data_IF_708696471900
#
_entry.id   IF_708696471900
#
_cell.length_a   1.000
_cell.length_b   1.000
_cell.length_c   1.000
_cell.angle_alpha   90.00
_cell.angle_beta   90.00
_cell.angle_gamma   90.00
#
_symmetry.space_group_name_H-M   'P 1'
#
loop_
_entity.id
_entity.type
_entity.pdbx_description
1 polymer ?
#
# COMPACT_ATOMS: atom_id res chain seq x y z
N UNK A 1 7.43 1.00 -16.57
CA UNK A 1 8.56 0.67 -16.60
C UNK A 1 9.85 1.22 -17.65
N UNK A 2 9.01 1.47 -18.70
CA UNK A 2 9.61 2.30 -19.53
C UNK A 2 10.09 3.83 -19.16
N UNK A 3 9.27 4.48 -18.73
CA UNK A 3 9.49 5.80 -18.02
C UNK A 3 10.27 5.43 -16.80
N UNK A 4 10.42 4.69 -16.14
CA UNK A 4 11.48 4.55 -15.05
C UNK A 4 12.80 4.16 -15.42
N UNK A 5 13.22 3.71 -16.34
CA UNK A 5 14.16 3.25 -17.42
C UNK A 5 14.82 4.64 -18.14
N UNK A 6 13.78 5.37 -18.98
CA UNK A 6 14.77 6.27 -19.12
C UNK A 6 14.79 7.82 -18.04
N UNK A 7 14.10 7.69 -16.75
CA UNK A 7 14.27 8.88 -15.80
C UNK A 7 15.52 8.59 -15.49
N UNK A 8 15.80 6.83 -14.82
CA UNK A 8 16.80 6.43 -13.67
C UNK A 8 18.48 6.81 -15.18
N UNK A 9 18.05 6.16 -16.65
CA UNK A 9 19.29 6.37 -17.43
C UNK A 9 19.59 8.20 -17.54
N UNK A 10 18.58 9.11 -17.98
CA UNK A 10 19.31 10.57 -17.51
C UNK A 10 19.53 10.86 -15.96
N UNK A 11 19.20 10.22 -14.78
CA UNK A 11 19.71 10.29 -13.56
C UNK A 11 20.97 9.78 -13.22
N UNK A 12 21.84 8.57 -14.51
CA UNK A 12 23.04 8.32 -14.42
C UNK A 12 23.58 8.85 -15.36
N UNK A 13 23.59 9.57 -16.44
CA UNK A 13 24.04 10.37 -17.13
C UNK A 13 24.64 11.61 -17.31
N UNK A 14 23.79 11.74 -15.70
CA UNK A 14 23.87 13.53 -15.37
C UNK A 14 24.93 13.16 -13.54
N UNK A 15 25.56 11.76 -13.53
CA UNK A 15 26.13 11.81 -12.22
C UNK A 15 25.62 12.12 -10.87
N UNK A 16 24.39 11.84 -10.49
CA UNK A 16 23.81 11.97 -9.52
C UNK A 16 24.41 11.28 -8.44
N UNK A 17 24.43 12.18 -7.18
CA UNK A 17 25.40 11.47 -5.83
C UNK A 17 24.32 10.77 -5.13
N UNK A 18 22.85 10.57 -5.48
CA UNK A 18 22.23 9.76 -4.85
C UNK A 18 20.37 9.90 -5.61
N UNK A 19 19.79 8.47 -5.79
CA UNK A 19 18.60 8.31 -5.86
C UNK A 19 17.79 7.58 -5.28
N UNK A 20 16.74 8.21 -4.79
CA UNK A 20 15.99 7.24 -4.00
C UNK A 20 14.85 6.80 -4.46
N UNK A 21 14.02 5.59 -4.83
CA UNK A 21 13.42 4.96 -5.80
C UNK A 21 12.05 4.55 -5.00
N UNK A 22 11.42 5.34 -5.05
CA UNK A 22 9.80 5.03 -4.62
C UNK A 22 8.99 3.77 -5.18
N UNK A 23 9.10 2.72 -4.64
CA UNK A 23 8.52 1.52 -5.08
C UNK A 23 7.30 1.50 -4.15
N UNK A 24 6.65 -0.11 -3.85
CA UNK A 24 5.52 -0.20 -3.22
C UNK A 24 5.69 -1.56 -2.30
N UNK A 25 5.26 -1.85 -1.18
CA UNK A 25 5.39 -3.33 -0.52
C UNK A 25 4.45 -4.33 -1.57
N UNK A 26 3.74 -3.69 -2.36
CA UNK A 26 2.86 -4.64 -3.62
C UNK A 26 3.89 -5.18 -4.59
N UNK A 27 5.28 -4.69 -4.51
CA UNK A 27 6.47 -5.52 -5.11
C UNK A 27 6.76 -6.98 -4.58
N UNK A 28 6.58 -6.91 -3.30
CA UNK A 28 7.61 -7.76 -2.41
C UNK A 28 6.63 -9.26 -2.21
N UNK A 29 6.98 -10.04 -2.01
CA UNK A 29 6.40 -11.61 -1.44
C UNK A 29 5.69 -11.04 -0.03
N UNK A 30 4.64 -11.97 -0.46
CA UNK A 30 3.82 -12.17 0.83
C UNK A 30 3.43 -13.81 1.05
N UNK A 31 4.21 -14.20 2.21
CA UNK A 31 3.71 -15.33 2.72
C UNK A 31 2.51 -16.42 2.65
N UNK A 32 1.17 -15.27 2.94
CA UNK A 32 0.08 -15.29 2.77
C UNK A 32 -0.77 -16.45 3.98
N UNK A 33 0.33 -16.67 4.85
CA UNK A 33 0.21 -17.41 6.07
C UNK A 33 -0.41 -16.67 7.21
N UNK A 34 0.06 -15.30 7.51
CA UNK A 34 -0.50 -14.61 7.90
C UNK A 34 1.06 -13.64 8.73
N UNK A 35 2.11 -14.62 8.45
CA UNK A 35 3.38 -14.12 8.67
C UNK A 35 4.21 -12.88 7.68
N UNK A 36 4.09 -11.78 8.16
CA UNK A 36 4.96 -10.62 8.01
C UNK A 36 6.14 -10.02 6.95
N UNK A 37 5.82 -10.21 5.08
CA UNK A 37 6.40 -10.02 4.13
C UNK A 37 7.99 -9.08 4.71
N UNK A 38 9.03 -9.60 3.82
CA UNK A 38 10.45 -8.82 4.31
C UNK A 38 10.91 -8.11 3.02
N UNK A 39 11.78 -6.92 2.54
CA UNK A 39 12.12 -7.08 1.21
C UNK A 39 12.85 -8.54 1.09
N UNK A 40 13.17 -9.31 1.48
CA UNK A 40 14.46 -10.59 0.92
C UNK A 40 13.74 -11.64 0.57
N UNK A 41 11.49 -11.68 1.25
CA UNK A 41 11.05 -12.64 1.05
C UNK A 41 10.67 -12.92 -0.39
N UNK A 42 10.65 -14.24 -1.44
CA UNK A 42 10.88 -14.44 -2.52
C UNK A 42 9.52 -14.26 -3.11
N UNK A 43 10.08 -14.16 -4.21
CA UNK A 43 8.24 -13.36 -5.41
C UNK A 43 8.60 -13.53 -6.52
N UNK A 44 7.51 -14.18 -7.61
CA UNK A 44 7.80 -14.09 -9.19
C UNK A 44 6.83 -13.11 -9.68
N UNK A 45 6.95 -12.56 -10.97
CA UNK A 45 6.24 -11.97 -11.86
C UNK A 45 4.57 -12.26 -11.81
N UNK A 46 4.94 -13.54 -12.15
CA UNK A 46 3.48 -14.54 -12.02
C UNK A 46 2.85 -14.21 -10.88
N UNK A 47 3.12 -14.19 -9.72
CA UNK A 47 2.57 -14.08 -8.42
C UNK A 47 1.71 -12.89 -8.56
N UNK A 48 2.29 -11.65 -9.44
CA UNK A 48 1.45 -10.13 -9.45
C UNK A 48 0.56 -10.35 -9.87
N UNK A 49 -0.77 -10.19 -8.59
CA UNK A 49 -2.03 -9.87 -9.42
C UNK A 49 -2.43 -8.52 -9.97
N UNK A 50 -3.15 -8.59 -11.28
CA UNK A 50 -3.40 -7.28 -11.71
C UNK A 50 -1.67 -6.22 -12.48
N UNK A 51 -2.55 -5.30 -13.23
CA UNK A 51 -1.71 -4.77 -13.76
C UNK A 51 -0.45 -3.35 -12.88
N UNK A 52 -0.87 -3.52 -11.94
CA UNK A 52 -0.08 -2.05 -11.62
C UNK A 52 0.66 -2.85 -10.47
N UNK A 53 0.55 -3.81 -10.31
CA UNK A 53 1.71 -4.70 -9.39
C UNK A 53 2.46 -4.90 -10.14
N UNK A 54 1.77 -5.97 -11.81
CA UNK A 54 3.07 -6.25 -12.44
C UNK A 54 3.93 -5.02 -13.23
N UNK A 55 3.20 -4.17 -13.07
CA UNK A 55 4.32 -2.86 -13.75
C UNK A 55 4.79 -2.30 -12.50
N UNK A 56 4.36 -1.78 -11.57
CA UNK A 56 5.43 -1.62 -10.76
C UNK A 56 6.47 -2.75 -10.06
N UNK A 57 6.08 -3.63 -10.45
CA UNK A 57 7.20 -5.05 -9.71
C UNK A 57 8.41 -4.91 -11.18
N UNK A 58 8.23 -4.87 -12.47
CA UNK A 58 8.87 -4.82 -13.91
C UNK A 58 9.49 -3.73 -13.31
N UNK A 59 8.97 -2.39 -12.96
CA UNK A 59 9.99 -1.19 -12.83
C UNK A 59 10.68 -1.46 -11.91
N UNK A 60 10.36 -1.91 -10.43
CA UNK A 60 11.88 -1.98 -9.59
C UNK A 60 13.21 -2.83 -9.95
N UNK A 61 12.68 -4.38 -10.55
CA UNK A 61 13.54 -4.80 -11.40
C UNK A 61 14.87 -3.50 -11.97
N UNK A 62 14.21 -2.90 -13.11
CA UNK A 62 14.97 -2.40 -13.59
C UNK A 62 15.41 -1.07 -12.82
N UNK A 63 14.74 -0.25 -11.90
CA UNK A 63 15.74 0.25 -10.49
C UNK A 63 16.72 -0.79 -9.84
N UNK A 64 16.90 -1.64 -9.76
CA UNK A 64 17.54 -2.17 -8.80
C UNK A 64 18.84 -2.65 -10.20
N UNK A 65 18.59 -2.84 -11.23
CA UNK A 65 19.21 -2.88 -12.56
C UNK A 65 20.35 -2.11 -12.62
N UNK A 66 20.05 -1.14 -12.24
CA UNK A 66 20.63 0.61 -12.57
C UNK A 66 21.08 0.68 -10.96
N UNK A 67 20.71 -0.18 -10.32
CA UNK A 67 22.12 0.30 -8.72
C UNK A 67 23.02 -0.98 -9.04
N UNK A 68 22.71 -2.11 -9.76
CA UNK A 68 23.83 -2.62 -10.05
C UNK A 68 24.80 -2.78 -11.01
N UNK A 69 24.70 -1.62 -12.01
CA UNK A 69 25.54 -0.24 -12.84
C UNK A 69 26.36 0.50 -12.56
N UNK A 70 26.15 0.66 -11.19
CA UNK A 70 26.64 1.71 -10.19
C UNK A 70 26.20 2.69 -10.25
N UNK A 71 24.69 3.00 -10.73
CA UNK A 71 23.85 4.09 -9.81
C UNK A 71 23.66 4.31 -8.56
N UNK A 72 23.80 5.52 -7.88
CA UNK A 72 23.74 5.43 -6.02
C UNK A 72 22.25 5.06 -5.90
N UNK A 73 21.58 4.23 -5.97
CA UNK A 73 20.25 3.93 -6.39
C UNK A 73 20.11 3.34 -4.63
N UNK A 74 19.13 4.28 -3.75
CA UNK A 74 18.03 3.40 -2.89
C UNK A 74 16.97 2.42 -3.20
N UNK A 75 15.81 1.81 -2.82
CA UNK A 75 14.60 1.30 -2.75
C UNK A 75 13.86 1.73 -1.62
N UNK A 76 12.86 2.40 -1.54
CA UNK A 76 11.53 2.40 -0.57
C UNK A 76 10.58 1.86 -0.94
N UNK A 77 9.78 0.82 0.03
CA UNK A 77 8.79 0.70 -0.24
C UNK A 77 7.57 1.05 1.09
N UNK A 78 7.15 1.57 0.45
CA UNK A 78 5.77 2.73 1.25
C UNK A 78 5.01 0.49 1.12
N UNK A 79 4.12 0.76 2.48
CA UNK A 79 3.28 0.05 2.55
C UNK A 79 1.84 0.62 2.58
N UNK A 80 0.66 1.22 3.79
CA UNK A 80 -0.07 1.68 2.95
C UNK A 80 -0.02 2.85 3.88
N UNK A 81 0.43 4.16 3.60
CA UNK A 81 0.32 5.42 4.17
C UNK A 81 -1.46 6.04 4.79
N UNK A 82 -1.50 6.58 5.77
CA UNK A 82 -2.82 7.17 6.28
C UNK A 82 -2.20 8.23 7.43
N UNK A 83 -2.81 9.41 6.66
CA UNK A 83 -2.59 10.52 7.03
C UNK A 83 -4.21 11.52 6.18
N UNK A 84 -3.42 13.45 6.96
CA UNK A 84 -3.94 14.30 5.68
C UNK A 84 -3.20 14.30 4.36
N UNK A 85 -3.58 15.19 3.37
CA UNK A 85 -3.74 15.78 2.76
C UNK A 85 -3.84 14.73 1.47
N UNK A 86 -4.82 13.97 1.43
CA UNK A 86 -5.26 12.52 0.49
C UNK A 86 -6.31 12.68 -0.31
N UNK A 87 -5.78 14.04 -0.95
CA UNK A 87 -7.47 15.32 -1.91
C UNK A 87 -7.58 14.21 -2.86
N UNK A 88 -7.54 12.46 -3.39
CA UNK A 88 -7.99 11.98 -4.03
C UNK A 88 -8.12 10.68 -3.44
N UNK A 89 -9.16 10.61 -2.61
CA UNK A 89 -9.01 9.42 -1.77
C UNK A 89 -8.27 8.27 -2.33
N UNK A 90 -6.93 7.93 -1.54
CA UNK A 90 -6.67 6.40 -1.83
C UNK A 90 -7.36 5.47 -1.49
N UNK A 91 -7.28 4.17 -1.99
CA UNK A 91 -8.27 3.28 -1.59
C UNK A 91 -8.68 3.17 -0.23
N UNK A 92 -7.63 3.35 0.47
CA UNK A 92 -7.45 3.50 2.12
C UNK A 92 -7.78 4.79 2.37
N UNK A 93 -7.74 5.34 1.97
CA UNK A 93 -8.50 6.99 2.34
C UNK A 93 -10.01 6.55 1.91
N UNK A 94 -10.38 5.63 0.94
CA UNK A 94 -11.57 5.59 0.55
C UNK A 94 -12.07 4.93 1.63
N UNK A 95 -11.70 3.82 2.73
CA UNK A 95 -12.42 2.89 3.45
C UNK A 95 -12.61 4.45 4.45
N UNK A 96 -12.00 5.10 4.81
CA UNK A 96 -11.97 5.75 5.98
C UNK A 96 -13.25 7.07 5.28
N UNK A 97 -13.18 7.41 4.51
CA UNK A 97 -14.61 8.01 3.84
C UNK A 97 -16.36 7.12 4.02
N UNK A 98 -16.26 6.27 3.75
CA UNK A 98 -16.81 5.40 3.60
C UNK A 98 -17.44 4.60 4.76
N UNK A 99 -16.48 4.67 5.80
CA UNK A 99 -16.79 4.55 7.35
C UNK A 99 -17.10 6.02 7.65
N UNK A 100 -17.16 6.65 7.41
CA UNK A 100 -17.59 8.36 8.32
C UNK A 100 -18.90 8.76 7.72
N UNK A 101 -19.42 8.12 6.68
CA UNK A 101 -20.23 8.37 5.54
C UNK A 101 -21.27 7.35 5.78
N UNK A 102 -20.66 6.19 7.21
CA UNK A 102 -21.52 5.04 7.22
C UNK A 102 -22.60 3.96 5.92
N UNK A 103 -20.82 4.15 4.66
CA UNK A 103 -21.44 3.18 3.71
C UNK A 103 -20.80 1.81 3.85
N UNK A 104 -20.70 1.37 5.06
CA UNK A 104 -19.92 0.25 5.02
C UNK A 104 -20.79 -0.86 6.02
N UNK A 105 -22.04 -1.24 5.16
CA UNK A 105 -22.97 -2.04 6.39
C UNK A 105 -21.94 -3.41 6.85
N UNK A 106 -21.24 -3.84 5.50
CA UNK A 106 -20.41 -5.19 6.11
C UNK A 106 -19.16 -4.93 5.21
N UNK A 107 -18.69 -5.74 5.33
CA UNK A 107 -16.96 -5.86 4.69
C UNK A 107 -16.60 -6.98 4.76
N UNK A 108 -15.77 -7.46 3.67
CA UNK A 108 -14.66 -8.56 3.85
C UNK A 108 -13.17 -8.90 4.53
N UNK A 109 -13.24 -9.40 5.02
CA UNK A 109 -11.79 -9.37 6.07
C UNK A 109 -10.71 -9.33 5.42
N UNK A 110 -9.65 -8.44 5.74
CA UNK A 110 -8.13 -8.64 5.05
C UNK A 110 -7.78 -8.02 5.63
N UNK A 111 -6.08 -7.82 5.93
CA UNK A 111 -5.13 -7.16 6.26
C UNK A 111 -3.92 -6.09 5.86
N UNK A 112 -4.16 -5.16 6.11
CA UNK A 112 -3.19 -4.07 5.77
C UNK A 112 -2.08 -4.19 6.74
N UNK A 113 -0.88 -3.60 6.68
CA UNK A 113 0.09 -2.64 7.20
C UNK A 113 0.04 -1.28 6.66
N UNK A 114 -0.48 -0.66 7.93
CA UNK A 114 -0.83 0.74 8.27
C UNK A 114 1.01 1.61 8.53
N UNK A 115 1.15 2.84 8.12
CA UNK A 115 2.25 4.16 8.44
C UNK A 115 1.84 5.13 8.30
N UNK A 116 1.93 6.33 9.56
CA UNK A 116 1.48 7.15 8.91
C UNK A 116 2.13 8.01 7.85
N UNK A 117 1.71 9.07 7.01
CA UNK A 117 2.13 9.66 5.54
C UNK A 117 3.38 10.46 6.03
N UNK A 118 4.16 11.22 6.89
CA UNK A 118 4.81 11.87 7.18
C UNK A 118 5.78 10.81 7.84
N UNK A 119 6.20 9.87 8.59
CA UNK A 119 6.63 8.50 8.53
C UNK A 119 7.53 8.04 7.49
N UNK A 120 6.27 8.29 6.22
CA UNK A 120 7.25 7.86 4.87
C UNK A 120 7.98 9.14 4.28
N UNK A 121 7.50 9.82 4.20
CA UNK A 121 8.19 10.76 3.67
C UNK A 121 9.40 11.35 4.63
N UNK A 122 9.75 10.88 5.68
CA UNK A 122 10.98 10.79 6.20
C UNK A 122 11.65 10.09 6.35
N UNK A 123 11.25 8.62 6.02
CA UNK A 123 11.64 7.77 5.34
C UNK A 123 12.32 7.67 3.82
N UNK A 124 11.96 8.57 3.21
CA UNK A 124 12.55 8.99 1.57
C UNK A 124 13.85 9.81 2.68
N UNK A 125 13.96 10.69 3.27
CA UNK A 125 14.84 11.00 3.45
C UNK A 125 16.15 10.64 4.26
N UNK A 126 15.75 9.22 5.24
CA UNK A 126 16.71 8.86 5.94
C UNK A 126 17.32 7.50 4.70
N UNK A 127 16.66 7.41 3.94
CA UNK A 127 17.26 6.44 2.90
C UNK A 127 17.55 6.95 2.30
N UNK A 128 18.02 8.34 1.38
CA UNK A 128 18.61 9.02 0.74
C UNK A 128 19.89 9.26 2.14
N UNK A 129 19.92 9.91 3.22
CA UNK A 129 21.20 10.07 4.09
C UNK A 129 21.63 8.96 4.00
N UNK A 130 21.14 7.74 4.65
CA UNK A 130 21.73 6.44 5.41
C UNK A 130 21.38 4.99 4.79
N UNK A 131 20.69 5.11 3.49
CA UNK A 131 20.04 3.69 2.69
C UNK A 131 21.35 3.48 2.00
N UNK A 132 22.04 2.41 2.19
CA UNK A 132 22.52 1.31 0.98
C UNK A 132 22.04 1.17 0.06
N UNK A 133 23.12 1.38 -1.06
CA UNK A 133 23.21 1.61 -2.56
C UNK A 133 22.32 0.02 -2.87
N UNK A 134 21.80 -0.37 -3.54
CA UNK A 134 20.82 -1.89 -4.20
C UNK A 134 20.38 -2.31 -3.16
N UNK A 135 19.90 -1.50 -2.11
CA UNK A 135 19.11 -2.06 -0.99
C UNK A 135 18.11 -1.40 -0.94
N UNK A 136 17.10 -2.49 -0.43
CA UNK A 136 15.50 -2.00 -0.49
C UNK A 136 15.08 -2.16 1.16
N UNK A 137 14.16 -1.02 1.45
CA UNK A 137 13.85 -0.86 2.98
C UNK A 137 11.67 -0.41 2.81
N UNK A 138 11.10 -1.07 3.40
CA UNK A 138 9.82 -1.13 3.93
C UNK A 138 9.42 -0.21 4.89
N UNK A 139 8.87 0.72 4.40
CA UNK A 139 8.48 1.92 4.90
C UNK A 139 6.76 1.54 5.21
N UNK A 140 6.61 0.70 6.56
CA UNK A 140 5.64 0.07 7.16
C UNK A 140 5.55 0.26 8.86
N UNK A 141 4.86 0.28 9.38
CA UNK A 141 4.09 -0.12 10.99
C UNK A 141 3.46 -0.67 11.31
N UNK A 142 2.27 -0.53 11.33
CA UNK A 142 1.68 -1.43 12.13
C UNK A 142 0.62 -2.50 11.11
N UNK A 143 0.44 -3.74 11.68
CA UNK A 143 -0.17 -5.33 10.51
C UNK A 143 -1.50 -5.08 11.47
N UNK A 144 -2.72 -4.60 10.64
CA UNK A 144 -4.07 -4.35 11.55
C UNK A 144 -4.87 -5.04 10.55
N UNK A 145 -6.23 -5.96 11.02
CA UNK A 145 -7.31 -6.38 10.18
C UNK A 145 -7.81 -5.42 9.89
N UNK A 146 -8.80 -5.05 9.03
CA UNK A 146 -9.67 -4.32 8.74
C UNK A 146 -10.87 -3.92 9.57
N UNK A 147 -11.10 -5.46 10.72
CA UNK A 147 -11.83 -4.85 11.46
C UNK A 147 -10.85 -4.17 12.98
N UNK A 148 -9.84 -4.75 12.88
CA UNK A 148 -8.80 -3.87 13.90
C UNK A 148 -9.16 -2.24 13.59
N UNK A 149 -9.25 -1.90 12.16
CA UNK A 149 -9.10 -0.61 11.39
C UNK A 149 -10.71 -0.06 12.11
N UNK A 150 -11.42 -0.46 12.15
CA UNK A 150 -12.74 -0.62 12.37
C UNK A 150 -13.43 0.23 13.46
N UNK A 151 -12.19 -0.79 14.34
CA UNK A 151 -12.72 -0.29 16.18
C UNK A 151 -11.68 1.15 16.50
N UNK A 152 -10.77 0.82 15.95
CA UNK A 152 -9.80 2.22 15.82
C UNK A 152 -10.87 3.58 15.28
N UNK A 153 -11.31 3.34 14.20
CA UNK A 153 -11.88 4.50 13.75
C UNK A 153 -13.38 4.57 14.07
N UNK A 154 -14.05 3.63 15.19
CA UNK A 154 -15.10 3.82 15.90
C UNK A 154 -14.97 4.84 17.53
N UNK A 155 -13.87 4.74 17.68
CA UNK A 155 -13.41 4.32 18.83
C UNK A 155 -12.99 6.35 18.94
N UNK A 156 -12.24 6.77 17.43
CA UNK A 156 -11.69 8.11 17.54
C UNK A 156 -13.11 9.11 16.83
N UNK A 157 -14.00 8.30 16.53
CA UNK A 157 -15.40 9.12 15.60
C UNK A 157 -16.76 8.68 16.62
N UNK A 158 -16.62 7.95 17.76
CA UNK A 158 -18.13 7.67 17.76
C UNK A 158 -18.68 6.92 17.05
N UNK A 159 -18.41 6.43 15.87
CA UNK A 159 -19.52 6.15 14.79
C UNK A 159 -19.42 4.51 15.06
N UNK A 160 -20.88 3.49 14.89
CA UNK A 160 -20.44 2.08 15.00
C UNK A 160 -19.87 1.45 14.32
N UNK A 161 -18.82 0.92 14.47
CA UNK A 161 -17.88 -0.37 13.63
C UNK A 161 -18.97 -1.22 12.81
N UNK A 162 -18.67 -1.40 11.50
CA UNK A 162 -19.39 -2.52 10.59
C UNK A 162 -19.39 -3.62 11.39
N UNK A 163 -20.42 -4.20 11.62
CA UNK A 163 -20.78 -5.90 12.26
C UNK A 163 -20.73 -6.76 11.31
N UNK A 164 -21.17 -7.03 10.27
CA UNK A 164 -21.09 -8.24 9.36
C UNK A 164 -20.08 -8.14 8.65
N UNK A 165 -19.38 -9.51 8.94
CA UNK A 165 -18.09 -9.79 8.04
C UNK A 165 -18.64 -10.97 6.89
N UNK A 166 -18.50 -10.62 5.83
CA UNK A 166 -18.77 -10.95 4.76
C UNK A 166 -18.02 -12.17 4.62
N UNK A 167 -18.72 -13.58 3.78
CA UNK A 167 -17.51 -14.78 4.04
C UNK A 167 -17.46 -14.65 2.57
N UNK A 168 -16.08 -15.19 1.99
CA UNK A 168 -15.19 -15.15 0.89
C UNK A 168 -15.47 -15.27 -0.43
N UNK A 169 -16.35 -16.19 -0.04
CA UNK A 169 -16.25 -17.29 -1.72
C UNK A 169 -17.31 -16.93 -2.45
N UNK A 170 -18.50 -16.49 -1.40
CA UNK A 170 -20.10 -15.87 -2.02
C UNK A 170 -19.97 -14.66 -2.99
N UNK A 171 -18.86 -14.15 -1.72
CA UNK A 171 -18.43 -12.44 -2.36
C UNK A 171 -17.34 -12.29 -3.73
N UNK A 172 -16.91 -13.18 -3.81
CA UNK A 172 -16.10 -13.68 -4.96
C UNK A 172 -17.19 -14.37 -6.09
N UNK A 173 -18.09 -14.84 -6.04
CA UNK A 173 -19.11 -15.48 -7.19
C UNK A 173 -19.67 -14.49 -7.55
N UNK A 174 -20.15 -13.46 -6.57
CA UNK A 174 -20.53 -11.83 -6.59
C UNK A 174 -20.01 -11.17 -7.73
N UNK A 175 -18.48 -11.00 -7.27
CA UNK A 175 -17.84 -10.62 -8.40
C UNK A 175 -17.65 -10.67 -9.37
N UNK A 176 -17.36 -12.37 -9.95
CA UNK A 176 -17.73 -12.80 -11.39
C UNK A 176 -18.46 -12.81 -12.02
N UNK A 177 -19.42 -12.65 -11.24
CA UNK A 177 -20.83 -12.54 -11.76
C UNK A 177 -21.49 -10.87 -12.17
N UNK A 178 -20.63 -9.58 -11.46
CA UNK A 178 -20.54 -8.41 -11.65
C UNK A 178 -19.28 -8.07 -12.68
N UNK A 179 -18.93 -8.47 -12.77
CA UNK A 179 -18.08 -7.87 -13.97
C UNK A 179 -17.90 -9.17 -15.16
N UNK A 180 -18.93 -10.15 -15.16
CA UNK A 180 -19.57 -10.44 -16.28
C UNK A 180 -20.59 -9.58 -17.12
N UNK A 181 -21.48 -9.10 -16.13
CA UNK A 181 -22.11 -8.10 -16.39
C UNK A 181 -21.83 -6.79 -16.60
N UNK A 182 -20.61 -5.87 -16.11
CA UNK A 182 -19.87 -5.02 -16.88
C UNK A 182 -18.87 -4.65 -17.76
N UNK A 183 -18.85 -6.32 -18.16
CA UNK A 183 -18.20 -6.11 -19.19
C UNK A 183 -18.81 -6.37 -20.62
N UNK A 184 -19.73 -7.02 -20.35
CA UNK A 184 -20.45 -8.23 -21.37
C UNK A 184 -21.93 -6.60 -21.62
N UNK A 185 -22.56 -6.71 -20.65
CA UNK A 185 -23.84 -5.74 -20.75
C UNK A 185 -23.93 -4.80 -20.45
N UNK A 186 -22.99 -3.64 -19.46
CA UNK A 186 -23.20 -2.39 -18.88
C UNK A 186 -22.09 -1.76 -20.09
N UNK A 187 -21.29 -2.37 -20.44
CA UNK A 187 -19.66 -2.05 -20.40
C UNK A 187 -19.16 -0.46 -19.82
N UNK A 188 -19.23 -0.91 -18.38
CA UNK A 188 -18.73 -0.23 -17.38
C UNK A 188 -18.03 -0.80 -16.51
N UNK A 189 -16.71 -0.32 -16.03
CA UNK A 189 -15.75 -0.87 -15.33
C UNK A 189 -16.65 -1.69 -14.17
N UNK A 190 -16.52 -2.42 -13.28
CA UNK A 190 -17.12 -3.90 -12.23
C UNK A 190 -17.47 -2.77 -11.25
N UNK A 191 -18.23 -2.87 -9.79
CA UNK A 191 -18.42 -2.03 -8.99
C UNK A 191 -17.53 -3.20 -8.15
N UNK A 192 -17.35 -4.52 -8.49
CA UNK A 192 -16.40 -5.41 -7.53
C UNK A 192 -15.34 -6.05 -7.98
N UNK A 193 -14.07 -5.29 -8.92
CA UNK A 193 -13.55 -6.33 -9.35
C UNK A 193 -12.90 -7.88 -8.66
N UNK A 194 -13.06 -8.67 -9.76
CA UNK A 194 -12.76 -9.93 -8.96
C UNK A 194 -11.09 -9.61 -8.72
N UNK A 195 -10.24 -9.25 -9.46
CA UNK A 195 -8.99 -8.78 -8.75
C UNK A 195 -8.96 -8.56 -7.37
N UNK A 196 -9.70 -7.35 -6.95
CA UNK A 196 -9.29 -6.57 -5.29
C UNK A 196 -10.13 -7.69 -4.71
N UNK A 197 -10.94 -8.66 -4.84
CA UNK A 197 -11.58 -9.68 -3.66
C UNK A 197 -10.32 -10.82 -3.63
N UNK A 198 -9.84 -11.08 -4.83
CA UNK A 198 -8.82 -12.50 -4.63
C UNK A 198 -7.61 -11.41 -3.92
N UNK A 199 -7.29 -10.31 -4.26
CA UNK A 199 -6.52 -9.79 -3.05
C UNK A 199 -6.62 -9.46 -1.80
N UNK A 200 -7.83 -9.24 -1.48
CA UNK A 200 -8.28 -9.55 0.35
C UNK A 200 -8.56 -10.51 0.74
N UNK A 201 -7.98 -11.36 -0.17
CA UNK A 201 -7.75 -13.17 1.02
C UNK A 201 -6.66 -13.07 1.50
N UNK A 202 -5.39 -12.13 0.95
CA UNK A 202 -4.25 -12.12 1.32
C UNK A 202 -4.16 -10.78 2.14
N UNK A 203 -3.37 -11.29 3.49
CA UNK A 203 -3.37 -10.01 4.49
C UNK A 203 -2.15 -9.40 3.76
N UNK A 204 -2.00 -8.17 3.91
CA UNK A 204 -0.76 -7.63 3.11
C UNK A 204 -0.07 -7.13 4.60
N UNK A 205 0.50 -7.84 5.35
CA UNK A 205 1.51 -7.61 5.98
C UNK A 205 3.27 -7.66 6.17
N UNK A 206 4.02 -6.42 6.26
CA UNK A 206 4.66 -6.73 6.08
C UNK A 206 6.05 -6.05 7.47
N UNK A 207 7.18 -6.57 7.63
CA UNK A 207 8.18 -6.34 9.04
C UNK A 207 8.69 -4.95 8.52
N UNK A 208 9.08 -3.94 9.28
CA UNK A 208 9.67 -2.85 8.81
C UNK A 208 10.95 -2.66 10.00
N UNK A 209 11.58 -3.87 10.56
CA UNK A 209 12.72 -3.73 11.63
C UNK A 209 14.12 -3.33 10.35
N UNK A 210 14.21 -3.79 9.14
CA UNK A 210 15.33 -3.29 8.30
C UNK A 210 14.83 -1.61 8.42
N UNK A 211 14.12 -1.23 8.04
CA UNK A 211 14.22 0.02 8.45
C UNK A 211 14.74 0.91 9.69
N UNK A 212 13.93 0.54 10.62
CA UNK A 212 14.31 0.66 11.79
C UNK A 212 15.52 0.99 12.24
N UNK A 213 15.94 -0.32 11.92
CA UNK A 213 17.25 -0.64 12.44
C UNK A 213 18.93 0.37 11.65
N UNK A 214 18.33 0.44 9.92
CA UNK A 214 19.87 0.64 9.40
C UNK A 214 19.56 2.44 8.77
N UNK A 215 18.03 3.09 9.01
CA UNK A 215 17.71 4.05 8.63
C UNK A 215 17.41 5.01 9.60
N UNK A 216 17.21 4.40 10.97
CA UNK A 216 16.98 5.01 12.02
C UNK A 216 15.58 5.68 12.05
N UNK A 217 14.51 4.83 11.22
CA UNK A 217 13.09 5.06 11.14
C UNK A 217 12.30 5.35 12.36
N UNK A 218 11.62 6.34 12.49
CA UNK A 218 10.91 6.21 13.74
C UNK A 218 9.39 6.65 14.00
N UNK A 219 9.08 5.66 14.52
CA UNK A 219 7.36 5.79 13.86
C UNK A 219 6.35 6.31 14.60
N UNK A 220 5.60 7.23 14.38
CA UNK A 220 4.25 7.47 14.40
C UNK A 220 3.22 6.53 14.85
N UNK A 221 2.43 6.44 15.81
CA UNK A 221 1.03 4.92 16.17
C UNK A 221 0.36 5.72 15.04
N UNK A 222 -0.28 4.33 14.61
CA UNK A 222 -1.25 4.18 13.46
C UNK A 222 -2.73 5.17 13.88
N UNK A 223 -3.31 4.71 15.32
CA UNK A 223 -3.92 5.72 15.83
C UNK A 223 -3.76 7.42 15.47
N UNK A 224 -3.14 7.95 15.61
CA UNK A 224 -2.83 9.05 15.87
C UNK A 224 -2.89 9.33 13.77
N UNK A 225 -2.00 8.61 12.94
CA UNK A 225 -2.21 8.84 11.92
C UNK A 225 -3.82 8.87 11.35
N UNK A 226 -4.21 7.94 11.54
CA UNK A 226 -5.92 7.42 11.15
C UNK A 226 -6.65 9.08 12.32
N UNK A 227 -6.18 9.32 13.25
CA UNK A 227 -7.19 10.74 13.51
C UNK A 227 -6.95 11.55 12.83
N UNK A 228 -5.68 12.47 12.13
CA UNK A 228 -5.62 13.42 11.45
C UNK A 228 -6.01 13.09 10.17
N UNK A 229 -5.87 11.82 9.24
CA UNK A 229 -7.04 11.58 7.98
C UNK A 229 -8.38 12.16 8.40
N UNK A 230 -8.82 11.33 9.76
CA UNK A 230 -10.59 11.58 10.22
C UNK A 230 -10.82 13.18 10.10
N UNK A 231 -9.87 13.84 10.81
CA UNK A 231 -9.80 15.70 10.71
C UNK A 231 -9.98 16.21 9.45
N UNK A 232 -8.73 15.55 8.56
CA UNK A 232 -8.51 16.23 7.50
C UNK A 232 -9.90 15.78 6.26
N UNK A 233 -10.19 14.89 6.18
CA UNK A 233 -11.03 14.53 5.59
C UNK A 233 -12.85 15.36 6.06
N UNK A 234 -12.98 15.38 7.40
CA UNK A 234 -14.01 15.96 7.80
C UNK A 234 -13.94 17.50 7.42
N UNK A 235 -12.78 18.31 7.43
CA UNK A 235 -12.09 19.47 7.33
C UNK A 235 -12.79 19.89 5.90
N UNK A 236 -12.28 18.80 4.73
CA UNK A 236 -12.25 19.22 3.49
C UNK A 236 -13.73 19.02 2.90
N UNK A 237 -14.72 18.45 3.40
CA UNK A 237 -16.23 18.14 3.16
C UNK A 237 -16.27 16.58 2.26
N UNK A 238 -15.22 15.59 2.50
CA UNK A 238 -15.60 14.52 2.15
C UNK A 238 -16.32 13.62 3.16
N UNK A 239 -16.85 14.26 4.23
CA UNK A 239 -17.66 13.58 5.04
C UNK A 239 -17.83 14.02 6.43
#
# INVERSE_FOLDING_TARGET
>A
VEGTRQLLAAAAAQGLERVVYTSTVGTLGNPGDGTPGTEDTPVTLQEMVGHYKRSKFMAEAVALDFARQGLPLVVVNPSTPVGSWDFRPTPTGQIIVDFLKRRMPAYLETGLNLIHVKDVARGHLLAEAKGQIGEKYILGHENLSLSQIFHLLADLTGLPAPKVKLPYWPVLAMAYVDEFFATYIRRRPPRMPVAAIRMAKKYMYFDNRKAIQYLGLTLTPVHQALAEAVEWFRRHGYA
#
